data_IF_215211434339
#
_entry.id   IF_215211434339
#
_cell.length_a   1.000
_cell.length_b   1.000
_cell.length_c   1.000
_cell.angle_alpha   90.00
_cell.angle_beta   90.00
_cell.angle_gamma   90.00
#
_symmetry.space_group_name_H-M   'P 1'
#
loop_
_entity.id
_entity.type
_entity.pdbx_description
1 polymer ?
#
# COMPACT_ATOMS: atom_id res chain seq x y z
N UNK A 1 18.13 10.38 17.27
CA UNK A 1 17.33 10.67 16.03
C UNK A 1 16.39 9.87 15.89
N UNK A 2 14.79 9.87 15.81
CA UNK A 2 13.91 9.31 16.32
C UNK A 2 13.94 7.59 14.94
N UNK A 3 13.71 7.05 15.54
CA UNK A 3 13.52 5.97 14.74
C UNK A 3 12.35 5.94 13.52
N UNK A 4 11.44 6.14 13.85
CA UNK A 4 9.84 6.60 13.36
C UNK A 4 10.30 7.79 12.33
N UNK A 5 10.59 9.13 12.70
CA UNK A 5 11.19 10.22 11.68
C UNK A 5 11.96 9.49 10.50
N UNK A 6 12.98 8.75 10.63
CA UNK A 6 13.79 8.31 9.47
C UNK A 6 12.69 7.17 8.88
N UNK A 7 11.58 6.34 8.83
CA UNK A 7 11.15 5.88 8.21
C UNK A 7 9.79 6.67 7.58
N UNK A 8 9.15 8.12 8.33
CA UNK A 8 9.08 8.91 7.35
C UNK A 8 9.49 9.64 5.98
N UNK A 9 10.59 9.96 6.03
CA UNK A 9 11.49 10.17 5.08
C UNK A 9 11.92 9.16 4.40
N UNK A 10 11.98 8.03 4.55
CA UNK A 10 12.04 6.68 3.40
C UNK A 10 10.26 6.61 2.72
N UNK A 11 9.28 6.73 3.48
CA UNK A 11 8.33 6.40 3.04
C UNK A 11 7.95 7.92 2.13
N UNK A 12 8.17 9.09 2.18
CA UNK A 12 8.15 9.76 1.71
C UNK A 12 9.07 9.88 0.18
N UNK A 13 10.58 9.61 0.07
CA UNK A 13 11.60 9.38 -0.66
C UNK A 13 10.93 7.85 -1.53
N UNK A 14 10.02 7.12 -1.13
CA UNK A 14 9.48 6.18 -2.12
C UNK A 14 7.96 6.46 -2.63
N UNK A 15 7.27 7.24 -2.30
CA UNK A 15 6.05 7.83 -2.71
C UNK A 15 6.29 8.77 -4.11
N UNK A 16 7.42 9.14 -4.10
CA UNK A 16 7.44 9.88 -5.33
C UNK A 16 7.73 9.14 -6.88
N UNK A 17 8.92 8.14 -6.88
CA UNK A 17 8.83 7.05 -7.80
C UNK A 17 7.65 6.37 -7.97
N UNK A 18 6.83 6.07 -6.77
CA UNK A 18 5.52 5.31 -7.10
C UNK A 18 4.74 6.17 -8.12
N UNK A 19 4.75 7.63 -7.49
CA UNK A 19 4.16 8.63 -7.97
C UNK A 19 3.69 8.66 -10.05
N UNK A 20 5.52 8.79 -10.41
CA UNK A 20 6.09 8.93 -11.49
C UNK A 20 5.54 7.51 -12.29
N UNK A 21 5.70 5.94 -11.89
CA UNK A 21 5.42 4.80 -12.53
C UNK A 21 3.79 4.95 -12.41
N UNK A 22 3.07 5.71 -11.52
CA UNK A 22 1.58 5.57 -11.78
C UNK A 22 1.42 6.57 -13.11
N UNK A 23 1.90 7.86 -12.77
CA UNK A 23 1.90 9.05 -14.40
C UNK A 23 2.28 8.14 -15.66
N UNK A 24 3.42 7.31 -15.73
CA UNK A 24 3.57 7.03 -16.77
C UNK A 24 3.31 5.88 -17.25
N UNK A 25 2.49 5.00 -16.50
CA UNK A 25 0.95 4.19 -16.48
C UNK A 25 -0.16 4.43 -16.99
N UNK A 26 -0.26 6.11 -16.73
CA UNK A 26 -1.60 6.17 -16.85
C UNK A 26 -1.16 7.25 -18.52
N UNK A 27 0.20 7.55 -18.99
CA UNK A 27 -0.12 7.58 -19.98
C UNK A 27 -0.22 6.61 -21.29
N UNK A 28 -0.72 5.45 -20.86
CA UNK A 28 -0.87 4.07 -22.05
C UNK A 28 -2.41 3.11 -21.53
N UNK A 29 -3.22 3.04 -22.71
CA UNK A 29 -4.42 2.64 -22.67
C UNK A 29 -4.45 0.78 -21.66
N UNK A 30 -5.74 0.38 -21.69
CA UNK A 30 -6.19 -0.63 -20.91
C UNK A 30 -6.33 -1.54 -22.38
N UNK A 31 -5.07 -2.40 -22.44
CA UNK A 31 -5.90 -3.03 -23.60
C UNK A 31 -6.51 -4.68 -22.80
N UNK A 32 -7.44 -4.37 -22.93
CA UNK A 32 -8.50 -5.27 -21.73
C UNK A 32 -8.17 -6.99 -22.41
N UNK A 33 -7.58 -7.20 -23.66
CA UNK A 33 -6.94 -8.43 -23.53
C UNK A 33 -5.85 -9.25 -22.68
N UNK A 34 -4.75 -8.10 -23.19
CA UNK A 34 -3.38 -8.23 -21.70
C UNK A 34 -3.96 -8.97 -20.46
N UNK A 35 -4.87 -8.47 -20.13
CA UNK A 35 -5.24 -8.48 -18.37
C UNK A 35 -6.37 -9.65 -18.27
N UNK A 36 -6.58 -10.56 -19.75
CA UNK A 36 -7.95 -11.22 -19.51
C UNK A 36 -7.75 -12.43 -18.39
N UNK A 37 -6.43 -12.98 -17.80
CA UNK A 37 -6.50 -13.69 -17.08
C UNK A 37 -6.03 -13.37 -15.58
N UNK A 38 -5.79 -11.91 -15.35
CA UNK A 38 -6.01 -11.28 -14.26
C UNK A 38 -7.52 -11.25 -13.41
N UNK A 39 -8.86 -11.23 -13.93
CA UNK A 39 -10.18 -11.41 -14.15
C UNK A 39 -10.40 -11.97 -12.74
N UNK A 40 -9.57 -12.19 -11.70
CA UNK A 40 -10.02 -13.05 -10.72
C UNK A 40 -10.22 -11.73 -9.44
N UNK A 41 -11.38 -11.96 -8.99
CA UNK A 41 -11.73 -10.68 -7.87
C UNK A 41 -10.16 -10.49 -6.75
N UNK A 42 -10.20 -8.79 -6.94
CA UNK A 42 -9.31 -8.52 -5.86
C UNK A 42 -9.22 -8.91 -4.30
N UNK A 43 -8.50 -9.41 -3.51
CA UNK A 43 -8.92 -9.72 -2.44
C UNK A 43 -9.20 -8.59 -1.47
N UNK A 44 -9.76 -8.54 -0.72
CA UNK A 44 -10.25 -8.07 0.36
C UNK A 44 -9.07 -7.28 1.19
N UNK A 45 -9.29 -6.28 1.65
CA UNK A 45 -7.66 -5.80 2.32
C UNK A 45 -7.30 -6.39 3.42
N UNK A 46 -8.46 -6.84 3.89
CA UNK A 46 -7.26 -7.86 5.63
C UNK A 46 -6.99 -8.56 4.77
N UNK A 47 -7.21 -9.44 4.12
CA UNK A 47 -6.74 -11.01 3.66
C UNK A 47 -5.57 -10.29 2.77
N UNK A 48 -5.41 -9.39 1.81
CA UNK A 48 -4.59 -8.89 1.26
C UNK A 48 -3.32 -8.44 2.24
N UNK A 49 -3.66 -8.02 3.30
CA UNK A 49 -2.62 -7.34 3.98
C UNK A 49 -2.32 -8.81 4.92
N UNK A 50 -2.78 -9.51 5.76
CA UNK A 50 -2.09 -10.70 6.09
C UNK A 50 -1.01 -11.62 4.89
N UNK A 51 -1.79 -12.30 3.81
CA UNK A 51 -0.68 -12.52 2.96
C UNK A 51 0.62 -11.81 1.93
N UNK A 52 0.34 -10.63 2.11
CA UNK A 52 1.55 -9.54 2.07
C UNK A 52 2.59 -9.50 3.27
N UNK A 53 1.99 -9.65 4.75
CA UNK A 53 2.98 -9.50 5.42
C UNK A 53 3.63 -10.49 5.74
N UNK A 54 2.78 -11.89 5.50
CA UNK A 54 3.53 -13.21 5.32
C UNK A 54 4.38 -13.42 4.64
N UNK A 55 4.76 -12.87 2.81
CA UNK A 55 5.18 -12.91 2.24
C UNK A 55 6.79 -12.50 2.49
N UNK A 56 7.72 -13.23 2.43
CA UNK A 56 9.28 -13.12 2.49
C UNK A 56 10.08 -12.23 1.79
N UNK A 57 9.48 -12.39 0.44
CA UNK A 57 10.22 -11.87 -0.41
C UNK A 57 9.73 -10.74 -1.14
N UNK A 58 10.53 -9.82 -1.93
CA UNK A 58 9.52 -8.72 -2.44
C UNK A 58 8.70 -9.42 -3.98
N UNK A 59 9.44 -10.39 -4.77
CA UNK A 59 8.86 -10.98 -6.14
C UNK A 59 7.50 -11.64 -5.74
N UNK A 60 7.48 -12.40 -4.31
CA UNK A 60 5.81 -12.44 -3.68
C UNK A 60 4.89 -11.86 -3.13
N UNK A 61 5.83 -10.74 -2.66
CA UNK A 61 4.45 -9.38 -2.48
C UNK A 61 3.73 -9.11 -3.82
N UNK A 62 4.81 -8.85 -5.02
CA UNK A 62 4.41 -8.51 -6.14
C UNK A 62 3.20 -8.84 -6.69
N UNK A 63 3.70 -10.22 -6.42
CA UNK A 63 2.29 -11.70 -7.31
C UNK A 63 1.55 -11.46 -6.47
N UNK A 64 1.14 -10.71 -5.10
CA UNK A 64 0.11 -10.69 -4.30
C UNK A 64 -0.78 -9.16 -4.78
N UNK A 65 0.09 -8.59 -4.89
CA UNK A 65 -0.67 -7.03 -5.59
C UNK A 65 -1.22 -7.24 -7.08
N UNK A 66 -0.87 -7.90 -7.65
CA UNK A 66 -1.49 -8.52 -9.21
C UNK A 66 -2.65 -8.12 -9.19
N UNK A 67 -3.72 -8.64 -8.24
CA UNK A 67 -5.35 -8.68 -8.94
C UNK A 67 -5.62 -7.79 -8.62
N UNK A 68 -5.21 -7.04 -7.27
CA UNK A 68 -5.93 -5.55 -7.07
C UNK A 68 -5.15 -4.38 -7.78
N UNK A 69 -4.54 -4.33 -7.94
CA UNK A 69 -3.75 -3.64 -9.02
C UNK A 69 -4.41 -3.35 -10.79
N UNK A 70 -4.43 -4.65 -11.34
CA UNK A 70 -5.54 -4.91 -12.62
C UNK A 70 -7.34 -4.47 -12.31
N UNK A 71 -7.69 -5.21 -11.47
CA UNK A 71 -8.97 -4.83 -10.68
C UNK A 71 -9.58 -3.35 -10.09
N UNK A 72 -8.52 -2.82 -9.51
CA UNK A 72 -8.87 -1.76 -9.00
C UNK A 72 -8.00 -0.32 -9.59
N UNK A 73 -6.90 -0.29 -9.94
CA UNK A 73 -6.12 0.39 -9.79
C UNK A 73 -5.49 0.73 -11.16
N UNK A 74 -5.84 -0.36 -12.33
CA UNK A 74 -5.77 0.15 -13.79
C UNK A 74 -7.11 0.57 -14.40
N UNK A 75 -8.25 0.56 -13.77
CA UNK A 75 -9.23 1.11 -14.36
C UNK A 75 -9.38 2.39 -14.09
N UNK A 76 -8.87 3.05 -12.88
CA UNK A 76 -8.75 4.23 -12.58
C UNK A 76 -7.59 5.21 -12.88
N UNK A 77 -6.77 4.50 -13.68
CA UNK A 77 -5.50 5.10 -14.03
C UNK A 77 -5.72 5.07 -15.57
N UNK A 78 -6.26 4.51 -16.44
CA UNK A 78 -6.00 4.28 -17.42
C UNK A 78 -7.29 4.14 -18.54
N UNK A 79 -7.45 4.66 -19.91
CA UNK A 79 -8.45 4.53 -20.54
C UNK A 79 -8.45 3.14 -21.42
N UNK A 80 -9.27 2.29 -21.23
CA UNK A 80 -9.68 1.48 -22.21
C UNK A 80 -9.30 1.59 -23.98
N UNK A 81 -8.22 0.67 -24.27
CA UNK A 81 -7.82 0.69 -26.00
C UNK A 81 -6.62 -0.17 -25.98
N UNK A 82 -6.50 -0.21 -27.80
CA UNK A 82 -5.40 -0.80 -27.82
C UNK A 82 -4.15 -0.15 -27.26
N UNK A 83 -2.89 -0.44 -26.97
CA UNK A 83 -2.02 0.34 -27.19
C UNK A 83 -0.42 -1.09 -27.48
N UNK A 84 0.57 -0.58 -27.32
CA UNK A 84 2.18 -1.39 -27.08
C UNK A 84 2.20 -2.27 -26.38
N UNK A 85 1.59 -3.66 -26.28
CA UNK A 85 2.04 -4.70 -24.74
C UNK A 85 3.46 -4.56 -24.34
N UNK A 86 4.53 -3.98 -24.82
CA UNK A 86 5.76 -4.25 -24.22
C UNK A 86 5.79 -3.18 -23.35
N UNK A 87 5.28 -2.02 -23.69
CA UNK A 87 5.45 -1.03 -22.76
C UNK A 87 4.10 -1.05 -21.71
N UNK A 88 2.90 -1.28 -21.94
CA UNK A 88 2.21 -1.56 -20.93
C UNK A 88 2.66 -2.46 -19.62
N UNK A 89 3.26 -3.50 -20.13
CA UNK A 89 3.78 -4.30 -19.08
C UNK A 89 5.12 -4.20 -18.22
N UNK A 90 5.80 -3.07 -19.64
CA UNK A 90 7.12 -2.46 -18.46
C UNK A 90 6.75 -1.77 -17.38
N UNK A 91 5.48 -0.97 -17.66
CA UNK A 91 5.16 0.22 -17.03
C UNK A 91 4.21 -0.60 -15.57
N UNK A 92 3.43 -1.77 -15.55
CA UNK A 92 3.18 -2.44 -14.90
C UNK A 92 3.90 -2.93 -14.03
N UNK A 93 5.03 -3.35 -14.27
CA UNK A 93 6.34 -3.77 -14.13
C UNK A 93 6.57 -3.04 -12.97
N UNK A 94 7.02 -1.84 -13.25
CA UNK A 94 7.43 -0.41 -12.48
C UNK A 94 6.15 -0.22 -11.27
N UNK A 95 5.20 0.13 -11.67
CA UNK A 95 3.68 0.38 -10.70
C UNK A 95 3.86 -1.24 -9.10
N UNK A 96 3.99 -2.04 -10.23
CA UNK A 96 3.86 -3.49 -9.18
C UNK A 96 5.19 -3.45 -8.27
N UNK A 97 6.69 -3.19 -8.72
CA UNK A 97 7.68 -2.89 -7.96
C UNK A 97 7.54 -2.05 -7.37
N UNK A 98 7.28 -0.79 -7.25
CA UNK A 98 7.30 0.70 -6.44
C UNK A 98 6.23 0.33 -5.31
N UNK A 99 4.98 -0.19 -5.80
CA UNK A 99 3.97 -0.71 -5.03
C UNK A 99 4.62 -1.26 -3.50
N UNK A 100 4.91 -2.70 -4.58
CA UNK A 100 5.64 -3.52 -3.22
C UNK A 100 6.77 -2.94 -2.55
N UNK A 101 7.48 -2.00 -2.92
CA UNK A 101 8.78 -1.52 -2.11
C UNK A 101 8.30 -0.61 -0.99
N UNK A 102 7.03 0.45 -1.37
CA UNK A 102 6.52 1.02 -0.65
C UNK A 102 5.49 0.63 1.04
N UNK A 103 4.72 -0.50 0.41
CA UNK A 103 4.04 -1.07 1.47
C UNK A 103 5.05 -2.36 2.00
N UNK A 104 6.16 -2.09 1.54
CA UNK A 104 7.32 -3.11 2.50
C UNK A 104 7.22 -2.40 3.81
N UNK A 105 7.72 -1.04 3.32
CA UNK A 105 7.73 -0.26 4.61
C UNK A 105 6.73 -0.15 5.97
N UNK A 106 5.38 -0.40 5.78
CA UNK A 106 3.93 -0.41 6.62
C UNK A 106 4.99 -1.78 7.64
N UNK A 107 5.83 -2.55 7.08
CA UNK A 107 5.71 -3.94 7.82
C UNK A 107 6.78 -3.31 9.03
N UNK A 108 7.89 -2.49 8.58
CA UNK A 108 8.89 -2.03 9.64
C UNK A 108 8.28 -0.66 10.87
N UNK A 109 7.42 -0.39 10.17
CA UNK A 109 6.56 0.96 10.79
C UNK A 109 6.22 -0.06 11.78
N UNK A 110 5.43 -1.54 11.75
CA UNK A 110 4.79 -2.05 12.35
C UNK A 110 5.86 -2.35 13.47
N UNK A 111 7.19 -3.10 13.53
CA UNK A 111 7.95 -3.65 14.37
C UNK A 111 8.52 -1.86 15.01
N UNK A 112 9.05 -0.55 14.47
CA UNK A 112 9.21 0.53 15.35
C UNK A 112 8.25 0.98 15.99
N UNK A 113 7.20 0.72 15.87
CA UNK A 113 5.73 1.30 16.57
C UNK A 113 5.75 0.47 17.76
N UNK A 114 5.84 -1.08 17.69
CA UNK A 114 6.02 -2.13 18.88
C UNK A 114 6.91 -1.98 19.27
N UNK A 115 8.44 -1.44 19.32
CA UNK A 115 9.62 -1.02 20.10
C UNK A 115 9.41 -0.21 20.96
N UNK A 116 8.80 0.78 20.42
CA UNK A 116 8.50 2.09 20.98
C UNK A 116 7.12 1.92 22.31
N UNK A 117 6.23 0.89 21.57
CA UNK A 117 5.15 0.42 22.66
C UNK A 117 4.54 1.61 23.24
N UNK A 118 4.04 2.60 22.50
CA UNK A 118 2.99 3.87 23.49
C UNK A 118 2.09 2.89 24.30
N UNK A 119 1.49 3.78 25.30
CA UNK A 119 0.09 2.81 26.12
C UNK A 119 -0.79 2.77 25.50
N UNK A 120 -1.37 3.35 24.84
CA UNK A 120 -2.75 3.23 24.06
C UNK A 120 -2.47 2.38 22.65
N UNK A 121 -1.17 2.42 22.29
CA UNK A 121 -1.26 1.01 21.36
C UNK A 121 -0.89 -0.47 21.99
N UNK A 122 -0.58 -0.31 23.15
CA UNK A 122 -0.25 -1.37 23.96
C UNK A 122 -1.24 -2.13 24.34
N UNK A 123 -2.40 -0.89 24.95
CA UNK A 123 -3.94 -1.15 25.04
C UNK A 123 -4.78 -1.99 23.93
N UNK A 124 -4.44 -1.30 22.98
CA UNK A 124 -5.41 -1.94 21.84
C UNK A 124 -4.48 -2.94 21.31
N UNK A 125 -3.25 -3.59 21.58
CA UNK A 125 -2.68 -4.61 21.13
C UNK A 125 -3.04 -5.65 21.83
N UNK A 126 -3.40 -5.84 23.62
CA UNK A 126 -3.90 -6.59 24.40
C UNK A 126 -5.41 -6.67 23.92
N UNK A 127 -5.99 -6.21 23.40
CA UNK A 127 -7.90 -6.66 23.00
C UNK A 127 -7.71 -7.38 22.34
N UNK A 128 -6.91 -7.70 20.91
CA UNK A 128 -6.35 -8.36 20.13
C UNK A 128 -7.79 -7.85 19.72
N UNK A 129 -8.18 -6.76 18.94
CA UNK A 129 -9.38 -6.17 18.29
C UNK A 129 -8.90 -5.34 17.10
N UNK A 130 -8.60 -5.92 15.89
CA UNK A 130 -7.87 -5.49 15.11
C UNK A 130 -8.53 -4.06 14.47
N UNK A 131 -9.80 -3.58 15.02
CA UNK A 131 -10.22 -2.30 14.86
C UNK A 131 -9.83 -1.04 15.45
N UNK A 132 -9.61 -1.68 17.20
CA UNK A 132 -8.85 -0.84 17.71
C UNK A 132 -7.20 -0.34 17.16
N UNK A 133 -6.42 -1.60 17.05
CA UNK A 133 -5.66 -1.68 16.75
C UNK A 133 -4.99 -0.93 15.29
N UNK A 134 -5.89 -0.52 14.65
CA UNK A 134 -6.19 0.21 13.53
C UNK A 134 -6.18 1.54 13.45
N UNK A 135 -7.22 1.43 14.73
CA UNK A 135 -7.45 3.78 15.02
C UNK A 135 -6.43 3.85 15.71
N UNK A 136 -5.81 2.89 16.48
CA UNK A 136 -4.00 3.29 17.70
C UNK A 136 -2.80 3.58 16.54
N UNK A 137 -2.88 2.87 15.54
CA UNK A 137 -1.91 3.07 14.82
C UNK A 137 -2.61 4.24 13.32
N UNK A 138 -3.43 4.93 13.40
CA UNK A 138 -3.46 5.86 12.71
C UNK A 138 -3.13 6.98 12.85
N UNK A 139 -2.68 8.14 12.42
CA UNK A 139 -2.27 9.58 12.00
C UNK A 139 -2.68 9.91 11.13
N UNK A 140 -3.76 10.88 11.29
CA UNK A 140 -4.99 11.37 10.12
C UNK A 140 -3.70 12.57 9.61
N UNK A 141 -3.38 13.28 10.53
CA UNK A 141 -2.56 14.44 9.79
C UNK A 141 -0.96 13.56 8.80
N UNK A 142 -0.54 12.86 9.64
CA UNK A 142 0.54 12.57 9.02
C UNK A 142 -0.43 12.04 7.16
N UNK A 143 -0.87 11.26 7.38
CA UNK A 143 -2.08 10.93 6.10
C UNK A 143 -2.60 11.67 5.07
N UNK A 144 -2.73 12.87 5.57
CA UNK A 144 -2.91 14.08 4.81
C UNK A 144 -1.87 14.53 4.54
N UNK A 145 -0.52 14.73 4.98
CA UNK A 145 0.51 15.22 4.20
C UNK A 145 1.27 14.24 3.24
N UNK A 146 0.70 13.06 3.44
CA UNK A 146 1.44 11.95 2.58
C UNK A 146 0.36 12.24 1.36
N UNK A 147 -1.32 12.51 1.00
CA UNK A 147 -2.02 13.05 0.25
C UNK A 147 -1.43 14.28 -0.39
N UNK A 148 -0.81 15.33 0.18
CA UNK A 148 -0.69 16.69 -0.02
C UNK A 148 0.20 16.12 -0.95
N UNK A 149 1.40 15.90 -0.49
CA UNK A 149 2.86 15.50 -1.57
C UNK A 149 2.15 14.78 -2.28
N UNK A 150 1.51 13.51 -2.69
CA UNK A 150 1.43 12.74 -3.81
C UNK A 150 0.73 13.72 -4.70
N UNK A 151 -0.20 14.46 -4.82
CA UNK A 151 -0.95 15.42 -5.30
C UNK A 151 -0.05 16.54 -6.31
N UNK A 152 0.45 17.06 -5.01
CA UNK A 152 1.97 18.24 -5.73
C UNK A 152 3.01 17.25 -6.69
N UNK A 153 3.32 15.87 -6.20
CA UNK A 153 3.70 15.30 -7.37
C UNK A 153 3.47 15.01 -8.47
N UNK A 154 2.17 14.29 -8.37
CA UNK A 154 1.49 13.61 -9.44
C UNK A 154 0.87 15.29 -10.76
N UNK A 155 0.94 16.30 -10.31
CA UNK A 155 0.72 17.49 -11.30
C UNK A 155 1.76 17.91 -11.52
N UNK A 156 2.73 17.59 -11.22
CA UNK A 156 4.29 18.07 -11.69
C UNK A 156 4.07 16.90 -13.26
N UNK A 157 4.05 15.70 -12.55
CA UNK A 157 4.68 14.78 -13.75
C UNK A 157 3.32 13.50 -14.48
N UNK A 158 1.95 13.95 -13.68
CA UNK A 158 0.99 13.67 -14.80
C UNK A 158 0.64 14.02 -16.15
N UNK A 159 -0.06 13.12 -17.01
CA UNK A 159 -0.19 13.27 -18.36
C UNK A 159 -1.30 13.96 -19.09
N UNK A 160 -2.28 14.16 -17.25
CA UNK A 160 -3.28 14.73 -17.52
C UNK A 160 -3.91 15.43 -16.47
N UNK A 161 -4.83 16.58 -16.43
CA UNK A 161 -5.52 17.00 -15.69
C UNK A 161 -6.42 16.50 -14.43
N UNK A 162 -6.82 15.16 -14.82
CA UNK A 162 -7.61 14.47 -13.78
C UNK A 162 -6.67 13.41 -13.26
N UNK A 163 -5.28 12.81 -13.60
CA UNK A 163 -4.73 11.64 -13.39
C UNK A 163 -4.16 12.30 -11.31
N UNK A 164 -4.12 13.14 -11.72
CA UNK A 164 -3.62 13.69 -10.21
C UNK A 164 -4.58 13.49 -8.82
N UNK A 165 -5.51 13.24 -9.09
CA UNK A 165 -6.87 13.03 -8.34
C UNK A 165 -7.13 11.63 -8.39
N UNK A 166 -6.90 11.29 -9.44
CA UNK A 166 -7.12 9.64 -9.62
C UNK A 166 -5.81 8.72 -8.23
N UNK A 167 -4.55 9.49 -8.79
CA UNK A 167 -3.60 8.96 -8.06
C UNK A 167 -4.13 8.60 -6.41
N UNK A 168 -4.75 10.43 -6.16
CA UNK A 168 -4.76 10.50 -4.74
C UNK A 168 -5.92 9.84 -4.16
N UNK A 169 -6.81 9.34 -5.09
CA UNK A 169 -8.48 8.63 -4.83
C UNK A 169 -7.04 7.04 -4.55
N UNK A 170 -6.83 6.67 -5.30
CA UNK A 170 -5.39 5.60 -5.45
C UNK A 170 -5.38 5.25 -3.78
N UNK A 171 -4.69 6.25 -3.31
CA UNK A 171 -3.61 6.65 -2.03
C UNK A 171 -4.57 6.53 -0.85
N UNK A 172 -5.75 7.21 -1.07
CA UNK A 172 -6.89 7.38 -0.18
C UNK A 172 -7.65 6.02 0.53
N UNK A 173 -7.84 5.48 -0.92
CA UNK A 173 -9.18 4.36 -0.69
C UNK A 173 -8.35 2.86 -0.91
N UNK A 174 -6.82 2.68 -1.11
CA UNK A 174 -6.20 1.74 -1.68
C UNK A 174 -4.95 1.65 -0.58
N UNK A 175 -4.30 2.69 -1.18
CA UNK A 175 -3.05 2.54 -0.34
C UNK A 175 -2.69 2.23 1.30
N UNK A 176 -3.06 3.41 1.60
CA UNK A 176 -3.09 4.23 2.98
C UNK A 176 -4.02 2.68 4.17
N UNK A 177 -5.05 2.72 3.54
CA UNK A 177 -5.91 1.61 4.12
C UNK A 177 -4.71 -0.07 4.07
N UNK A 178 -4.15 -0.37 2.80
CA UNK A 178 -3.72 -1.45 2.86
C UNK A 178 -2.68 -1.48 3.64
N UNK A 179 -1.36 -0.19 3.49
CA UNK A 179 -0.67 0.11 4.78
C UNK A 179 -0.91 0.20 6.25
N UNK A 180 -2.27 0.54 6.68
CA UNK A 180 -2.62 0.32 8.11
C UNK A 180 -3.10 -0.97 8.29
N UNK A 181 -3.42 -1.94 7.46
CA UNK A 181 -3.80 -3.38 7.94
C UNK A 181 -2.84 -4.40 7.72
N UNK A 182 -1.29 -3.82 6.99
CA UNK A 182 -0.32 -4.65 7.27
C UNK A 182 0.01 -4.40 8.17
N UNK A 183 0.27 -3.22 8.80
CA UNK A 183 0.51 -2.99 10.37
C UNK A 183 0.14 -3.52 11.27
N UNK A 184 -1.25 -3.50 11.17
CA UNK A 184 -2.19 -4.42 12.72
C UNK A 184 -2.21 -5.66 12.09
N UNK A 185 -1.52 -6.59 10.98
CA UNK A 185 -1.53 -7.77 10.97
C UNK A 185 -0.56 -8.20 11.51
N UNK A 186 0.88 -7.49 11.30
CA UNK A 186 2.03 -7.68 11.76
C UNK A 186 1.74 -7.32 13.44
N UNK A 187 1.17 -6.46 13.92
CA UNK A 187 1.40 -5.67 15.31
C UNK A 187 0.06 -6.92 16.25
N UNK A 188 -0.62 -7.85 15.58
CA UNK A 188 -1.33 -8.78 16.47
C UNK A 188 -0.56 -10.15 16.15
N UNK A 189 -0.12 -10.34 14.58
CA UNK A 189 0.73 -11.79 14.83
C UNK A 189 1.87 -12.01 16.15
N UNK A 190 2.84 -11.33 16.44
CA UNK A 190 3.58 -11.50 17.44
C UNK A 190 3.21 -11.06 18.80
N UNK A 191 1.91 -11.46 19.52
CA UNK A 191 1.35 -11.93 20.37
C UNK A 191 1.46 -12.92 20.90
N UNK A 192 2.24 -13.63 21.90
CA UNK A 192 2.36 -14.81 22.77
C UNK A 192 0.76 -14.94 23.14
N UNK A 193 0.59 -16.41 22.43
CA UNK A 193 -0.51 -16.75 23.15
C UNK A 193 -0.10 -16.77 24.85
N UNK A 194 -0.97 -16.25 25.47
CA UNK A 194 -1.14 -16.09 26.73
C UNK A 194 -0.96 -17.59 27.75
N UNK A 195 0.14 -17.84 27.83
CA UNK A 195 0.12 -19.50 28.66
C UNK A 195 -1.35 -19.23 29.54
N UNK A 196 -1.66 -20.65 28.92
CA UNK A 196 -3.13 -20.64 29.80
C UNK A 196 -2.67 -20.64 31.36
N UNK A 197 -3.29 -19.81 32.37
CA UNK A 197 -2.78 -19.81 33.76
C UNK A 197 -3.79 -21.01 34.21
N UNK A 198 -2.58 -21.67 34.75
CA UNK A 198 -3.10 -22.96 35.81
C UNK A 198 -3.89 -22.04 36.85
N UNK A 199 -5.05 -22.75 37.39
CA UNK A 199 -5.44 -22.35 38.47
C UNK A 199 -6.82 -22.90 37.88
#
# INVERSE_FOLDING_TARGET
MDALFHLRDMIASLDAPLVDALCQRAVRRRNEALYARDRFPAPGLRDLAGAYATSRTLPGRVRLLRSSYVQILLPQLCVTGPDDEVACLAADTACLNALARRLSLSIHVATRKRESLPAALQAAIRSRDPLRVEEAVTNSAVEAEVLARVKRQSRKTGPSPGIPDHIVAIYADWLIPLSRKIQVHGLLADCPEEAGGAG
#
